data_IF_276184306172
#
_entry.id   IF_276184306172
#
_cell.length_a   1.000
_cell.length_b   1.000
_cell.length_c   1.000
_cell.angle_alpha   90.00
_cell.angle_beta   90.00
_cell.angle_gamma   90.00
#
_symmetry.space_group_name_H-M   'P 1'
#
loop_
_entity.id
_entity.type
_entity.pdbx_description
1 polymer ?
#
# COMPACT_ATOMS: atom_id res chain seq x y z
N UNK A 1 2.66 -21.87 5.81
CA UNK A 1 1.71 -20.91 6.31
C UNK A 1 0.65 -21.45 7.06
N UNK A 2 0.32 -21.02 8.61
CA UNK A 2 -0.94 -21.20 8.51
C UNK A 2 -1.89 -20.50 8.00
N UNK A 3 -3.08 -21.25 7.02
CA UNK A 3 -3.66 -20.10 5.97
C UNK A 3 -5.14 -20.26 6.53
N UNK A 4 -5.22 -20.70 8.18
CA UNK A 4 -6.67 -21.03 8.65
C UNK A 4 -6.61 -19.82 9.44
N UNK A 5 -7.53 -18.81 8.28
CA UNK A 5 -7.87 -17.16 8.99
C UNK A 5 -7.48 -16.42 8.50
N UNK A 6 -7.34 -16.62 6.70
CA UNK A 6 -6.91 -14.91 5.95
C UNK A 6 -8.32 -14.39 5.56
N UNK A 7 -8.96 -13.33 5.79
CA UNK A 7 -10.10 -12.80 5.13
C UNK A 7 -9.96 -12.41 4.16
N UNK A 8 -9.15 -12.74 3.15
CA UNK A 8 -8.57 -12.80 1.38
C UNK A 8 -7.69 -14.05 1.37
N UNK A 9 -8.24 -14.97 0.40
CA UNK A 9 -7.59 -15.38 -0.24
C UNK A 9 -8.04 -15.54 -1.59
N UNK A 10 -6.84 -15.40 -2.80
CA UNK A 10 -6.52 -15.94 -4.01
C UNK A 10 -5.69 -17.02 -4.14
N UNK A 11 -6.57 -17.92 -5.10
CA UNK A 11 -5.62 -18.85 -5.50
C UNK A 11 -5.42 -19.18 -6.96
N UNK A 12 -4.44 -19.37 -7.48
CA UNK A 12 -4.07 -18.63 -8.93
C UNK A 12 -4.82 -18.26 -9.88
N UNK A 13 -4.97 -16.77 -9.23
CA UNK A 13 -6.08 -15.64 -10.12
C UNK A 13 -5.46 -15.10 -11.27
N UNK A 14 -6.13 -15.64 -12.29
CA UNK A 14 -5.78 -14.92 -13.45
C UNK A 14 -7.01 -13.81 -14.08
N UNK A 15 -7.29 -12.44 -14.51
CA UNK A 15 -7.72 -11.73 -14.97
C UNK A 15 -6.87 -11.34 -16.11
N UNK A 16 -8.57 -11.47 -17.47
CA UNK A 16 -7.79 -10.58 -18.67
C UNK A 16 -9.02 -9.81 -19.30
N UNK A 17 -8.37 -8.63 -19.88
CA UNK A 17 -9.52 -7.75 -20.38
C UNK A 17 -9.15 -7.70 -22.53
N UNK A 18 -10.09 -8.29 -22.80
CA UNK A 18 -9.92 -8.70 -24.59
C UNK A 18 -7.79 -9.51 -24.97
N UNK A 19 -7.51 -8.86 -25.01
CA UNK A 19 -5.76 -9.14 -25.11
C UNK A 19 -5.04 -8.70 -24.00
N UNK A 20 -5.22 -7.88 -22.84
CA UNK A 20 -4.42 -7.12 -21.72
C UNK A 20 -4.42 -8.40 -20.76
N UNK A 21 -3.70 -9.02 -20.30
CA UNK A 21 -3.41 -9.83 -19.06
C UNK A 21 -3.60 -9.06 -17.82
N UNK A 22 -3.97 -8.80 -17.00
CA UNK A 22 -4.02 -7.80 -15.55
C UNK A 22 -4.04 -8.28 -14.96
N UNK A 23 -3.96 -9.80 -14.23
CA UNK A 23 -3.88 -10.73 -13.55
C UNK A 23 -3.45 -11.86 -13.98
N UNK A 24 -2.11 -12.24 -13.38
CA UNK A 24 -1.58 -13.60 -14.17
C UNK A 24 -0.90 -14.70 -13.12
N UNK A 25 -1.63 -15.17 -12.60
CA UNK A 25 -1.64 -16.57 -11.63
C UNK A 25 -1.11 -15.74 -10.48
N UNK A 26 -1.86 -14.87 -10.04
CA UNK A 26 -1.83 -14.41 -8.61
C UNK A 26 -2.09 -15.50 -7.35
N UNK A 27 -1.48 -15.44 -6.56
CA UNK A 27 -1.62 -16.24 -5.47
C UNK A 27 -1.78 -15.04 -3.73
N UNK A 28 -2.33 -15.00 -2.85
CA UNK A 28 -2.37 -14.56 -2.15
C UNK A 28 -2.98 -14.45 -1.03
N UNK A 29 -2.90 -14.31 0.51
CA UNK A 29 -3.54 -14.85 1.52
C UNK A 29 -2.92 -13.31 2.87
N UNK A 30 -4.23 -12.70 2.99
CA UNK A 30 -4.11 -11.64 3.91
C UNK A 30 -4.84 -11.89 5.30
N UNK A 31 -3.72 -11.79 5.89
CA UNK A 31 -4.16 -11.87 7.96
C UNK A 31 -4.81 -10.84 8.15
N UNK A 32 -5.98 -10.88 9.21
CA UNK A 32 -6.83 -9.80 9.58
C UNK A 32 -5.28 -9.02 10.57
N UNK A 33 -5.92 -7.51 10.89
CA UNK A 33 -5.40 -6.17 11.72
C UNK A 33 -4.21 -6.12 11.00
N UNK A 34 -3.85 -5.81 9.83
CA UNK A 34 -2.77 -5.25 8.96
C UNK A 34 -3.28 -3.99 8.29
N UNK A 35 -2.21 -3.49 8.47
CA UNK A 35 -1.94 -2.37 7.10
C UNK A 35 -0.99 -3.06 5.80
N UNK A 36 -1.48 -3.11 5.15
CA UNK A 36 -0.90 -3.43 3.78
C UNK A 36 -0.31 -2.92 2.65
N UNK A 37 0.37 -2.28 2.23
CA UNK A 37 0.75 -1.64 1.19
C UNK A 37 0.47 -2.47 -0.05
N UNK A 38 0.01 -2.34 -0.92
CA UNK A 38 0.03 -2.77 -2.44
C UNK A 38 1.02 -2.14 -3.61
N UNK A 39 1.93 -2.34 -3.68
CA UNK A 39 2.65 -1.29 -4.70
C UNK A 39 3.12 -1.62 -5.82
N UNK A 40 3.00 -1.08 -6.81
CA UNK A 40 3.40 -1.15 -8.21
C UNK A 40 3.48 -0.07 -9.14
N UNK A 41 3.82 0.23 -10.30
CA UNK A 41 3.83 1.16 -11.36
C UNK A 41 2.07 1.01 -12.01
N UNK A 42 2.05 2.38 -12.73
CA UNK A 42 0.95 2.53 -13.40
C UNK A 42 1.02 1.20 -14.11
N UNK A 43 -0.33 0.24 -14.20
CA UNK A 43 -0.90 -1.08 -15.21
C UNK A 43 -0.25 -2.08 -14.41
N UNK A 44 0.40 -2.11 -13.66
CA UNK A 44 0.70 -3.48 -13.12
C UNK A 44 -0.38 -3.98 -12.52
N UNK A 45 -1.33 -4.01 -12.57
CA UNK A 45 -2.91 -4.90 -12.49
C UNK A 45 -3.35 -4.43 -10.60
N UNK A 46 -2.77 -3.66 -9.82
CA UNK A 46 -3.22 -3.26 -8.61
C UNK A 46 -4.75 -3.07 -8.62
N UNK A 47 -5.08 -1.83 -9.32
CA UNK A 47 -6.78 -2.16 -9.07
C UNK A 47 -7.72 -3.29 -9.60
N UNK A 48 -7.47 -3.76 -10.38
CA UNK A 48 -7.89 -5.00 -10.98
C UNK A 48 -7.81 -5.88 -9.90
N UNK A 49 -6.95 -6.48 -8.76
CA UNK A 49 -6.68 -7.23 -8.02
C UNK A 49 -7.78 -7.14 -7.04
N UNK A 50 -7.27 -5.27 -6.42
CA UNK A 50 -8.66 -5.05 -5.50
C UNK A 50 -10.29 -4.99 -6.03
N UNK A 51 -10.26 -4.97 -7.08
CA UNK A 51 -11.88 -5.09 -7.85
C UNK A 51 -12.15 -6.45 -7.70
N UNK A 52 -11.19 -7.20 -7.87
CA UNK A 52 -11.65 -8.84 -7.89
C UNK A 52 -11.33 -9.14 -6.54
N UNK A 53 -11.19 -9.11 -5.34
CA UNK A 53 -11.07 -9.25 -4.34
C UNK A 53 -12.43 -8.62 -3.81
N UNK A 54 -13.21 -7.79 -3.99
CA UNK A 54 -14.42 -7.49 -3.96
C UNK A 54 -15.48 -7.94 -4.73
N UNK A 55 -15.12 -8.87 -5.70
CA UNK A 55 -16.33 -9.03 -6.32
C UNK A 55 -16.71 -8.55 -7.68
N UNK A 56 -16.45 -6.96 -7.79
CA UNK A 56 -16.29 -6.17 -8.85
C UNK A 56 -16.25 -6.90 -9.85
N UNK A 57 -15.00 -7.33 -10.34
CA UNK A 57 -14.32 -8.12 -11.45
C UNK A 57 -14.20 -9.71 -10.95
N UNK A 58 -15.01 -10.71 -11.43
CA UNK A 58 -14.78 -11.78 -11.84
C UNK A 58 -13.49 -12.86 -12.32
N UNK A 59 -13.09 -13.58 -11.72
CA UNK A 59 -11.29 -13.88 -12.35
C UNK A 59 -12.09 -14.64 -13.85
N UNK A 60 -11.16 -14.79 -14.69
CA UNK A 60 -10.87 -15.69 -15.74
C UNK A 60 -10.55 -17.26 -15.41
N UNK A 61 -9.76 -17.44 -14.25
CA UNK A 61 -9.05 -18.52 -13.68
C UNK A 61 -8.99 -18.30 -12.05
N UNK A 62 -9.01 -19.37 -11.59
CA UNK A 62 -8.59 -19.62 -9.85
C UNK A 62 -9.56 -19.44 -9.13
N UNK A 63 -9.23 -18.86 -7.67
CA UNK A 63 -10.50 -18.54 -6.78
C UNK A 63 -10.09 -17.35 -6.19
N UNK A 64 -11.04 -16.52 -5.81
CA UNK A 64 -11.11 -15.17 -4.64
C UNK A 64 -12.16 -15.75 -3.83
N UNK A 65 -11.83 -15.31 -2.50
CA UNK A 65 -12.50 -15.56 -1.11
C UNK A 65 -12.26 -14.59 -0.46
N UNK A 66 -13.78 -14.14 0.31
CA UNK A 66 -13.32 -12.60 1.00
C UNK A 66 -14.53 -13.10 2.14
N UNK A 67 -13.34 -12.72 3.52
CA UNK A 67 -14.18 -13.38 4.71
C UNK A 67 -14.51 -15.03 4.43
N UNK A 68 -14.18 -15.73 3.51
CA UNK A 68 -14.38 -17.27 3.91
C UNK A 68 -15.46 -17.71 2.27
N UNK A 69 -15.81 -16.17 1.90
CA UNK A 69 -17.17 -16.33 0.93
C UNK A 69 -16.25 -16.42 -0.36
N UNK A 70 -16.70 -17.10 -1.60
CA UNK A 70 -16.16 -17.07 -3.23
C UNK A 70 -16.68 -15.32 -3.39
N UNK A 71 -15.89 -14.69 -4.31
CA UNK A 71 -15.73 -12.92 -4.17
C UNK A 71 -17.46 -12.78 -5.43
N UNK A 72 -17.67 -13.74 -5.98
CA UNK A 72 -18.81 -13.76 -6.92
C UNK A 72 -20.35 -13.60 -6.22
N UNK A 73 -19.74 -14.34 -4.74
CA UNK A 73 -21.50 -14.59 -4.34
C UNK A 73 -21.58 -13.96 -2.70
N UNK A 74 -20.63 -12.51 -2.77
CA UNK A 74 -20.71 -12.21 -1.42
C UNK A 74 -22.08 -11.15 -1.71
N UNK A 75 -22.99 -11.49 -0.42
CA UNK A 75 -23.93 -11.33 -0.25
C UNK A 75 -23.76 -9.63 0.31
N UNK A 76 -24.76 -8.83 0.68
CA UNK A 76 -25.01 -7.72 1.64
C UNK A 76 -24.22 -7.92 2.83
N UNK A 77 -24.18 -9.31 3.61
CA UNK A 77 -23.53 -8.73 5.25
C UNK A 77 -22.33 -8.97 4.72
N UNK A 78 -21.45 -9.34 3.71
CA UNK A 78 -20.16 -9.37 3.14
C UNK A 78 -19.72 -8.08 3.03
N UNK A 79 -20.46 -7.80 2.17
CA UNK A 79 -20.33 -6.36 1.74
C UNK A 79 -20.22 -5.30 2.99
N UNK A 80 -21.33 -5.32 3.81
CA UNK A 80 -21.43 -4.36 4.87
C UNK A 80 -20.46 -4.56 5.46
N UNK A 81 -19.23 -5.33 5.56
CA UNK A 81 -18.45 -5.31 6.04
C UNK A 81 -16.82 -4.74 5.00
N UNK A 82 -16.95 -4.38 3.80
CA UNK A 82 -16.33 -3.98 3.17
C UNK A 82 -16.50 -2.41 3.02
N UNK A 83 -15.01 -1.39 3.50
CA UNK A 83 -15.29 -0.05 2.80
C UNK A 83 -14.53 0.32 1.63
N UNK A 84 -14.80 0.85 0.80
CA UNK A 84 -13.90 0.56 -0.75
C UNK A 84 -14.01 1.87 -1.50
N UNK A 85 -12.68 2.66 -1.51
CA UNK A 85 -12.29 3.89 -1.82
C UNK A 85 -11.58 3.68 -3.45
N UNK A 86 -12.77 4.14 -4.56
CA UNK A 86 -12.02 4.12 -5.91
C UNK A 86 -11.06 5.00 -6.01
N UNK A 87 -10.42 5.05 -6.75
CA UNK A 87 -9.33 6.05 -7.52
C UNK A 87 -9.91 7.44 -8.12
N UNK A 88 -11.13 7.50 -8.57
CA UNK A 88 -11.69 8.49 -8.93
C UNK A 88 -12.79 9.06 -7.95
N UNK A 89 -12.68 8.50 -6.86
CA UNK A 89 -14.15 8.92 -5.75
C UNK A 89 -15.02 9.17 -6.56
N UNK A 90 -15.62 8.07 -7.04
CA UNK A 90 -17.40 8.13 -7.90
C UNK A 90 -17.99 8.77 -6.62
N UNK A 91 -19.11 9.95 -7.40
CA UNK A 91 -20.13 10.34 -5.95
C UNK A 91 -21.66 10.54 -6.72
N UNK A 92 -22.85 10.23 -6.26
CA UNK A 92 -23.83 10.53 -7.02
C UNK A 92 -23.69 12.41 -7.11
N UNK A 93 -23.60 12.90 -8.19
CA UNK A 93 -23.28 13.82 -8.77
C UNK A 93 -24.38 15.31 -8.37
N UNK A 94 -25.79 14.33 -8.53
CA UNK A 94 -26.79 15.32 -7.85
C UNK A 94 -27.31 15.65 -6.57
N UNK A 95 -26.67 15.34 -5.83
CA UNK A 95 -27.14 15.19 -4.07
C UNK A 95 -25.92 16.21 -3.72
N UNK A 96 -26.04 16.84 -2.32
CA UNK A 96 -25.33 17.67 -2.01
C UNK A 96 -24.51 16.50 -0.90
N UNK A 97 -23.21 17.20 -0.07
CA UNK A 97 -22.32 16.00 0.90
C UNK A 97 -23.18 15.64 1.82
N UNK A 98 -23.80 16.51 2.19
CA UNK A 98 -25.12 16.25 3.66
C UNK A 98 -26.04 15.15 3.15
N UNK A 99 -26.79 15.42 2.23
CA UNK A 99 -27.58 14.55 1.50
C UNK A 99 -26.85 13.25 1.06
N UNK A 100 -26.06 12.74 0.67
CA UNK A 100 -25.29 11.89 0.20
C UNK A 100 -24.87 10.76 1.46
N UNK A 101 -23.97 11.81 2.32
CA UNK A 101 -23.71 10.95 3.86
C UNK A 101 -25.01 10.27 4.93
N UNK A 102 -26.36 11.09 4.49
CA UNK A 102 -27.77 10.21 4.99
C UNK A 102 -28.06 9.42 4.37
N UNK A 103 -28.12 9.58 3.05
CA UNK A 103 -28.39 8.42 1.98
C UNK A 103 -27.82 7.06 2.44
N UNK A 104 -26.79 7.32 2.53
CA UNK A 104 -25.55 6.12 2.70
C UNK A 104 -25.56 5.41 3.92
N UNK A 105 -25.87 6.58 5.07
CA UNK A 105 -26.08 6.25 6.05
C UNK A 105 -26.83 5.37 6.72
N UNK A 106 -28.64 5.41 6.11
CA UNK A 106 -29.64 4.39 5.98
C UNK A 106 -29.23 3.01 5.90
N UNK A 107 -28.00 2.58 4.82
CA UNK A 107 -28.25 1.19 4.71
C UNK A 107 -27.22 0.67 5.93
N UNK A 108 -26.35 1.44 6.61
CA UNK A 108 -25.71 0.65 7.81
C UNK A 108 -26.15 1.00 9.29
N UNK A 109 -26.46 -0.06 9.99
CA UNK A 109 -26.62 -0.06 11.38
C UNK A 109 -26.12 0.93 12.46
N UNK A 110 -24.98 0.56 12.15
CA UNK A 110 -23.57 0.61 12.94
C UNK A 110 -23.11 1.96 12.12
N UNK A 111 -23.74 3.04 11.76
CA UNK A 111 -23.29 3.96 10.75
C UNK A 111 -22.56 5.32 12.29
N UNK A 112 -20.92 5.38 12.08
CA UNK A 112 -20.55 5.94 13.18
C UNK A 112 -20.59 7.96 13.14
N UNK A 113 -22.05 8.46 13.50
CA UNK A 113 -22.35 9.79 13.83
C UNK A 113 -21.11 10.38 14.11
N UNK A 114 -20.10 10.13 15.18
CA UNK A 114 -19.17 11.24 15.96
C UNK A 114 -18.10 10.92 14.94
N UNK A 115 -17.58 9.55 14.73
CA UNK A 115 -16.84 9.49 13.58
C UNK A 115 -17.05 10.66 12.35
N UNK A 116 -18.11 10.62 11.84
CA UNK A 116 -18.50 11.61 10.70
C UNK A 116 -18.40 13.12 10.65
N UNK A 117 -18.74 13.26 12.63
CA UNK A 117 -19.07 14.66 13.27
C UNK A 117 -17.53 15.19 13.02
N UNK A 118 -16.46 14.13 13.15
CA UNK A 118 -15.08 14.80 13.44
C UNK A 118 -14.49 15.13 12.35
N UNK A 119 -15.19 13.22 11.52
CA UNK A 119 -14.29 13.88 9.73
C UNK A 119 -14.23 14.81 9.10
N UNK A 120 -15.39 15.60 9.28
CA UNK A 120 -15.92 16.40 8.51
C UNK A 120 -15.53 17.93 9.05
N UNK A 121 -14.98 18.43 10.61
CA UNK A 121 -14.36 19.32 11.02
C UNK A 121 -12.96 19.31 10.59
N UNK A 122 -12.68 18.02 10.71
CA UNK A 122 -11.22 17.31 10.30
C UNK A 122 -10.17 17.88 8.74
N UNK A 123 -11.49 17.79 8.31
CA UNK A 123 -10.74 17.71 6.91
C UNK A 123 -11.89 18.51 5.98
N UNK A 124 -12.46 19.74 7.09
CA UNK A 124 -13.32 21.22 6.70
C UNK A 124 -14.33 20.03 5.01
N UNK A 125 -15.18 19.20 5.21
CA UNK A 125 -16.08 19.21 4.24
C UNK A 125 -17.35 19.58 4.45
N UNK A 126 -17.08 20.48 3.43
CA UNK A 126 -18.73 21.29 2.82
C UNK A 126 -19.91 20.24 2.33
N UNK A 127 -20.34 20.07 3.48
CA UNK A 127 -22.30 19.56 3.68
C UNK A 127 -23.01 19.67 2.69
N UNK A 128 -23.28 20.71 2.76
CA UNK A 128 -23.80 21.96 1.75
C UNK A 128 -23.85 21.82 0.28
N UNK A 129 -22.03 21.52 0.04
CA UNK A 129 -21.45 21.48 -1.57
C UNK A 129 -22.42 20.63 -2.30
N UNK A 130 -22.51 20.88 -3.78
CA UNK A 130 -23.02 19.51 -4.38
C UNK A 130 -21.92 18.58 -4.89
N UNK A 131 -22.13 17.14 -4.83
CA UNK A 131 -21.00 16.19 -4.98
C UNK A 131 -20.52 16.46 -6.77
N UNK A 132 -21.01 16.68 -6.97
CA UNK A 132 -20.97 17.30 -8.89
C UNK A 132 -20.21 18.25 -9.17
N UNK A 133 -19.75 19.20 -7.61
CA UNK A 133 -18.84 20.42 -8.12
C UNK A 133 -17.72 20.47 -7.28
N UNK A 134 -17.55 19.30 -6.52
CA UNK A 134 -16.13 18.88 -5.66
C UNK A 134 -15.22 19.47 -6.68
N UNK A 135 -14.29 19.73 -6.18
CA UNK A 135 -13.17 19.15 -6.78
C UNK A 135 -12.65 17.84 -6.36
N UNK A 136 -11.27 16.98 -7.08
CA UNK A 136 -11.12 15.38 -7.11
C UNK A 136 -10.27 15.30 -5.29
N UNK A 137 -9.67 16.67 -4.70
CA UNK A 137 -9.08 16.17 -3.79
C UNK A 137 -10.80 16.21 -2.50
N UNK A 138 -11.64 17.09 -2.86
CA UNK A 138 -12.91 17.63 -2.19
C UNK A 138 -13.56 15.94 -2.08
N UNK A 139 -13.73 15.28 -3.33
CA UNK A 139 -14.84 14.35 -3.56
C UNK A 139 -13.83 13.14 -2.83
N UNK A 140 -12.67 13.39 -3.15
CA UNK A 140 -11.69 11.96 -2.53
C UNK A 140 -11.82 12.27 -0.69
N UNK A 141 -11.71 12.88 -0.09
CA UNK A 141 -12.51 13.27 1.33
C UNK A 141 -13.42 12.47 1.85
N UNK A 142 -14.61 13.33 0.78
CA UNK A 142 -16.35 12.44 0.80
C UNK A 142 -16.18 11.12 0.63
N UNK A 143 -15.41 10.38 -0.26
CA UNK A 143 -15.48 9.20 -0.66
C UNK A 143 -14.67 8.27 0.89
N UNK A 144 -13.81 8.50 1.06
CA UNK A 144 -13.21 8.15 2.03
C UNK A 144 -14.08 8.38 3.52
N UNK A 145 -14.91 9.29 3.80
CA UNK A 145 -16.04 9.33 4.20
C UNK A 145 -16.60 8.00 4.72
N UNK A 146 -17.52 8.29 3.43
CA UNK A 146 -18.27 7.02 3.32
C UNK A 146 -18.16 5.56 3.31
N UNK A 147 -16.81 5.60 3.15
CA UNK A 147 -16.11 4.31 3.00
C UNK A 147 -15.87 3.96 4.81
N UNK A 148 -15.35 4.79 5.76
CA UNK A 148 -15.12 4.60 7.10
C UNK A 148 -16.53 4.33 8.12
N UNK A 149 -17.09 5.54 7.54
CA UNK A 149 -18.35 6.14 8.49
C UNK A 149 -19.06 4.82 8.56
N UNK A 150 -19.31 3.50 8.30
CA UNK A 150 -19.99 2.37 8.98
C UNK A 150 -18.62 1.16 9.49
N UNK A 151 -18.04 1.78 9.69
CA UNK A 151 -16.64 0.84 10.41
C UNK A 151 -16.78 -0.35 10.32
N UNK A 152 -15.79 -0.80 8.81
CA UNK A 152 -15.73 -1.85 8.04
C UNK A 152 -14.80 -2.68 8.63
N UNK A 153 -15.34 -4.23 8.66
CA UNK A 153 -13.87 -5.02 8.92
C UNK A 153 -12.15 -4.68 7.97
N UNK A 154 -13.10 -5.13 6.75
CA UNK A 154 -12.03 -4.69 5.70
C UNK A 154 -12.12 -3.20 4.78
N UNK A 155 -10.90 -2.52 4.93
CA UNK A 155 -10.84 -1.28 4.32
C UNK A 155 -9.73 -1.18 2.74
N UNK A 156 -10.45 -1.31 1.69
CA UNK A 156 -9.57 -0.84 0.56
C UNK A 156 -9.48 0.20 0.11
N UNK A 157 -8.11 0.59 -0.73
CA UNK A 157 -8.35 2.14 -0.39
C UNK A 157 -7.39 2.02 -1.74
N UNK A 158 -8.15 2.68 -2.81
CA UNK A 158 -7.35 2.46 -4.68
C UNK A 158 -7.31 3.98 -4.76
N UNK A 159 -5.17 4.25 -4.88
CA UNK A 159 -4.79 5.14 -4.41
C UNK A 159 -5.42 6.24 -3.72
N UNK A 160 -5.98 6.46 -2.49
CA UNK A 160 -6.60 7.23 -1.54
C UNK A 160 -6.03 8.58 -1.15
N UNK A 161 -4.57 8.73 -1.55
CA UNK A 161 -3.95 9.88 -1.21
C UNK A 161 -3.53 10.58 -2.74
N UNK A 162 -3.60 10.06 -4.18
CA UNK A 162 -3.35 11.12 -5.27
C UNK A 162 -4.14 12.04 -5.09
N UNK A 163 -5.49 12.68 -5.01
CA UNK A 163 -5.59 13.77 -4.68
C UNK A 163 -5.70 14.29 -3.65
N UNK A 164 -5.26 14.18 -2.91
CA UNK A 164 -5.12 14.77 -1.78
C UNK A 164 -4.01 16.01 -1.61
N UNK A 165 -3.94 17.08 -0.60
CA UNK A 165 -2.98 17.75 -0.41
C UNK A 165 -2.22 17.28 0.72
N UNK A 166 -1.10 17.36 1.11
CA UNK A 166 -0.21 17.51 1.72
C UNK A 166 -0.87 17.59 3.17
N UNK A 167 -1.34 17.90 3.29
CA UNK A 167 -1.86 18.30 5.14
C UNK A 167 -3.41 17.57 4.85
N UNK A 168 -3.98 17.07 4.41
CA UNK A 168 -5.06 16.47 4.16
C UNK A 168 -4.26 14.65 4.45
N UNK A 169 -3.88 14.75 3.30
CA UNK A 169 -2.64 13.46 3.33
C UNK A 169 -2.43 12.97 4.91
N UNK A 170 -1.56 13.79 5.43
CA UNK A 170 -0.62 13.49 6.56
C UNK A 170 -2.17 12.86 7.42
N UNK A 171 -2.82 14.02 7.57
CA UNK A 171 -4.42 13.66 8.43
C UNK A 171 -4.89 12.39 7.97
N UNK A 172 -4.80 11.82 6.69
CA UNK A 172 -5.22 11.03 6.08
C UNK A 172 -4.55 9.64 6.80
N UNK A 173 -3.38 9.61 7.15
CA UNK A 173 -2.47 8.51 7.39
C UNK A 173 -2.52 8.48 9.15
N UNK A 174 -2.63 9.78 9.63
CA UNK A 174 -2.96 9.31 11.09
C UNK A 174 -4.29 9.00 11.46
N UNK A 175 -5.40 9.02 10.45
CA UNK A 175 -6.67 8.37 10.57
C UNK A 175 -6.52 6.75 10.30
N UNK A 176 -5.73 6.07 9.53
CA UNK A 176 -5.82 4.62 9.10
C UNK A 176 -4.86 4.37 10.18
N UNK A 177 -4.04 4.93 10.83
CA UNK A 177 -3.14 4.70 12.45
C UNK A 177 -4.35 4.37 13.46
N UNK A 178 -4.89 4.96 13.55
CA UNK A 178 -6.08 5.46 14.74
C UNK A 178 -7.13 4.44 14.40
N UNK A 179 -7.70 3.70 12.95
CA UNK A 179 -8.73 3.01 12.87
C UNK A 179 -8.14 1.35 13.03
N UNK A 180 -6.79 1.16 12.99
CA UNK A 180 -5.95 -0.10 13.00
C UNK A 180 -6.35 -0.31 14.79
N UNK A 181 -5.44 0.91 15.50
CA UNK A 181 -4.77 0.48 16.54
C UNK A 181 -6.59 0.57 17.63
N UNK A 182 -7.42 0.96 17.75
CA UNK A 182 -8.98 0.27 17.87
C UNK A 182 -10.08 -0.59 17.67
N UNK A 183 -9.56 -0.91 16.85
CA UNK A 183 -10.73 -1.90 16.40
C UNK A 183 -10.21 -3.51 15.71
N UNK A 184 -8.60 -3.75 15.39
CA UNK A 184 -8.22 -4.99 14.54
C UNK A 184 -8.72 -4.76 13.23
N UNK A 185 -8.74 -3.80 12.32
CA UNK A 185 -9.28 -3.75 11.07
C UNK A 185 -8.08 -4.05 10.37
N UNK A 186 -8.83 -4.02 9.20
CA UNK A 186 -7.23 -4.78 8.25
C UNK A 186 -7.74 -3.27 6.76
N UNK A 187 -6.18 -3.00 6.64
CA UNK A 187 -6.90 -1.88 5.68
C UNK A 187 -5.72 -2.44 4.62
N UNK A 188 -5.85 -2.33 3.18
CA UNK A 188 -5.38 -2.77 2.09
C UNK A 188 -5.22 -1.59 1.30
N UNK A 189 -3.90 -0.84 0.99
CA UNK A 189 -4.08 0.65 0.55
C UNK A 189 -2.83 0.31 -0.85
N UNK A 190 -3.48 0.75 -1.64
CA UNK A 190 -2.78 0.26 -3.22
C UNK A 190 -1.72 2.36 -3.49
N UNK A 191 -0.39 2.33 -3.78
CA UNK A 191 -0.23 3.74 -3.41
C UNK A 191 0.83 3.53 -5.20
N UNK A 192 0.98 4.16 -5.55
CA UNK A 192 2.61 4.43 -6.90
C UNK A 192 3.33 5.10 -6.34
N UNK A 193 3.36 5.79 -5.18
CA UNK A 193 3.99 6.87 -4.20
C UNK A 193 4.52 6.45 -2.96
N UNK A 194 5.45 5.43 -2.47
CA UNK A 194 5.66 4.24 -1.43
C UNK A 194 5.72 5.40 -0.31
N UNK A 195 6.64 6.77 -0.72
CA UNK A 195 6.77 7.39 0.52
C UNK A 195 5.83 7.84 1.70
N UNK A 196 4.37 8.17 0.63
CA UNK A 196 3.44 8.62 1.47
C UNK A 196 2.46 7.55 2.59
N UNK A 197 2.89 6.40 2.20
CA UNK A 197 2.21 4.89 2.58
C UNK A 197 3.07 3.89 3.66
N UNK A 198 4.57 4.33 3.57
CA UNK A 198 5.66 3.51 4.45
C UNK A 198 5.51 3.46 6.15
N UNK A 199 5.27 4.66 6.28
CA UNK A 199 4.89 5.07 7.84
C UNK A 199 3.90 4.38 8.27
N UNK A 200 2.66 3.80 7.64
CA UNK A 200 2.06 3.52 8.41
C UNK A 200 1.43 1.70 7.54
N UNK A 201 2.32 1.23 6.80
CA UNK A 201 1.90 -0.17 6.66
C UNK A 201 3.22 -0.88 7.70
N UNK A 202 2.46 -1.80 7.76
CA UNK A 202 3.56 -3.24 8.42
C UNK A 202 3.87 -4.26 7.19
N UNK A 203 3.06 -4.47 6.20
CA UNK A 203 3.31 -5.30 5.17
C UNK A 203 2.87 -4.82 3.78
N UNK A 204 3.78 -5.73 3.07
CA UNK A 204 4.36 -5.13 1.93
C UNK A 204 3.63 -5.58 0.50
N UNK A 205 3.20 -5.89 -0.40
CA UNK A 205 2.52 -6.83 -1.40
C UNK A 205 3.18 -5.89 -2.74
N UNK A 206 4.64 -5.86 -3.42
CA UNK A 206 4.35 -5.84 -4.89
C UNK A 206 3.84 -6.35 -5.72
N UNK A 207 3.62 -5.72 -6.93
CA UNK A 207 2.99 -6.44 -8.16
C UNK A 207 4.11 -5.40 -9.27
N UNK A 208 4.00 -6.69 -10.02
CA UNK A 208 4.53 -6.43 -11.33
C UNK A 208 4.02 -7.17 -12.51
N UNK A 209 3.27 -6.38 -13.95
CA UNK A 209 3.01 -6.51 -14.93
C UNK A 209 1.80 -8.44 -14.41
N UNK A 210 1.07 -7.78 -13.56
CA UNK A 210 -0.24 -8.83 -13.14
C UNK A 210 0.32 -9.54 -12.10
N UNK A 211 1.82 -10.14 -11.50
CA UNK A 211 1.77 -10.81 -10.62
C UNK A 211 2.66 -9.75 -9.39
N UNK A 212 1.94 -11.23 -8.35
CA UNK A 212 2.88 -10.68 -7.03
C UNK A 212 4.31 -11.17 -7.22
N UNK A 213 5.53 -10.20 -7.21
CA UNK A 213 6.44 -10.78 -6.73
C UNK A 213 7.46 -10.21 -5.58
N UNK A 214 6.97 -9.59 -4.82
CA UNK A 214 7.17 -9.74 -3.59
C UNK A 214 5.54 -9.60 -2.25
N UNK A 215 5.42 -10.63 -1.41
CA UNK A 215 4.73 -10.44 -0.28
C UNK A 215 5.52 -10.79 1.11
N UNK A 216 5.65 -9.38 2.25
CA UNK A 216 6.73 -9.75 2.68
C UNK A 216 6.09 -8.61 4.35
N UNK A 217 6.83 -9.00 5.06
CA UNK A 217 6.62 -8.21 6.63
C UNK A 217 7.33 -6.63 5.87
N UNK A 218 7.30 -5.96 5.79
CA UNK A 218 8.09 -4.51 5.52
C UNK A 218 9.40 -4.11 6.37
N UNK A 219 8.82 -4.33 7.53
CA UNK A 219 10.45 -4.41 8.52
C UNK A 219 11.41 -5.36 7.82
N UNK A 220 11.02 -6.64 7.35
CA UNK A 220 11.84 -7.57 6.29
C UNK A 220 12.61 -6.89 5.03
N UNK A 221 11.39 -6.33 4.50
CA UNK A 221 12.02 -5.83 3.16
C UNK A 221 13.24 -4.98 3.28
N UNK A 222 12.84 -3.69 4.13
CA UNK A 222 13.84 -2.96 4.82
C UNK A 222 15.18 -3.34 5.19
N UNK A 223 15.44 -4.47 5.64
CA UNK A 223 16.75 -4.75 6.31
C UNK A 223 17.13 -6.00 5.40
N UNK A 224 16.98 -5.95 4.52
CA UNK A 224 17.50 -6.42 3.12
C UNK A 224 18.39 -5.84 2.29
N UNK A 225 17.82 -4.59 2.47
CA UNK A 225 18.39 -3.46 1.75
C UNK A 225 19.12 -2.26 2.59
N UNK A 226 20.68 -1.92 2.14
CA UNK A 226 21.49 -0.85 3.29
C UNK A 226 21.83 0.05 1.93
N UNK A 227 21.84 1.22 2.80
CA UNK A 227 22.81 2.44 1.67
C UNK A 227 24.20 2.67 2.26
N UNK A 228 25.37 2.36 1.75
CA UNK A 228 26.36 2.44 2.81
C UNK A 228 27.36 3.72 2.13
N UNK A 229 27.84 4.59 2.58
CA UNK A 229 28.58 5.67 2.48
C UNK A 229 30.05 4.87 3.36
N UNK A 230 30.57 4.80 2.04
CA UNK A 230 32.09 4.56 2.63
C UNK A 230 33.59 5.62 2.61
N UNK A 231 34.15 5.65 3.29
CA UNK A 231 35.17 7.18 3.32
C UNK A 231 36.54 6.00 3.83
N UNK A 232 37.56 6.44 3.21
CA UNK A 232 38.25 6.18 3.42
C UNK A 232 39.09 6.90 4.17
N UNK A 233 40.19 6.92 5.27
CA UNK A 233 40.21 7.42 6.32
C UNK A 233 41.83 7.42 5.64
N UNK A 234 42.57 6.99 4.90
CA UNK A 234 43.50 7.46 4.27
C UNK A 234 43.85 7.27 3.13
N UNK A 235 43.93 8.26 2.77
CA UNK A 235 44.26 8.25 0.65
C UNK A 235 43.08 7.68 -0.39
N UNK A 236 42.94 6.98 -1.38
CA UNK A 236 42.02 7.06 -1.81
C UNK A 236 41.55 5.35 -1.95
N UNK A 237 40.28 4.95 -2.15
CA UNK A 237 39.53 3.50 -1.70
C UNK A 237 40.25 2.21 -2.90
N UNK A 238 40.75 1.52 -2.20
CA UNK A 238 40.63 0.87 -2.96
C UNK A 238 40.52 -0.17 -4.12
N UNK A 239 41.30 -0.33 -5.15
CA UNK A 239 40.24 -0.91 -6.37
C UNK A 239 38.95 -2.09 -6.09
N UNK A 240 39.12 -2.95 -5.51
CA UNK A 240 38.35 -4.00 -4.88
C UNK A 240 37.48 -3.61 -3.59
N UNK A 241 36.48 -3.63 -3.69
CA UNK A 241 35.88 -3.57 -1.97
C UNK A 241 35.49 -4.65 -1.56
N UNK A 242 35.51 -4.81 -0.41
CA UNK A 242 35.65 -6.28 0.11
C UNK A 242 33.74 -6.53 0.75
N UNK A 243 33.03 -6.15 0.21
CA UNK A 243 31.52 -6.09 0.37
C UNK A 243 30.92 -6.99 -0.58
N UNK A 244 29.95 -8.09 0.34
CA UNK A 244 29.28 -9.11 -0.73
C UNK A 244 27.84 -8.15 -1.07
N UNK A 245 26.92 -9.14 -2.28
CA UNK A 245 25.84 -8.59 -2.45
C UNK A 245 25.32 -7.14 -2.75
N UNK A 246 26.57 -6.69 -3.37
CA UNK A 246 26.82 -5.34 -3.61
C UNK A 246 25.61 -4.86 -5.22
N UNK A 247 24.85 -4.15 -4.81
CA UNK A 247 24.09 -4.07 -6.26
C UNK A 247 24.26 -2.83 -6.99
N UNK A 248 24.62 -1.58 -6.56
CA UNK A 248 25.15 -0.32 -7.15
C UNK A 248 26.44 0.22 -6.37
N UNK A 249 27.41 0.36 -6.57
CA UNK A 249 28.53 1.57 -6.17
C UNK A 249 28.92 2.62 -7.08
N UNK A 250 28.75 3.60 -6.51
CA UNK A 250 29.30 5.18 -7.11
C UNK A 250 30.52 5.72 -6.70
N UNK A 251 31.50 5.84 -7.05
CA UNK A 251 32.80 5.97 -6.60
C UNK A 251 33.32 7.51 -7.09
N UNK A 252 33.98 8.15 -5.81
CA UNK A 252 34.44 9.63 -5.74
C UNK A 252 35.61 9.44 -5.03
N UNK A 253 36.62 9.59 -5.70
CA UNK A 253 37.98 9.77 -4.88
C UNK A 253 37.91 8.84 -3.73
N UNK A 254 38.23 9.45 -2.54
CA UNK A 254 38.20 8.85 -1.22
C UNK A 254 36.80 8.02 -0.85
N UNK A 255 35.91 8.27 -1.59
CA UNK A 255 34.50 8.32 -0.77
C UNK A 255 33.65 7.15 -2.14
N UNK A 256 33.22 6.00 -2.14
CA UNK A 256 31.78 5.59 -2.25
C UNK A 256 30.45 5.44 -1.86
N UNK A 257 29.52 5.30 -2.55
CA UNK A 257 28.19 4.87 -1.87
C UNK A 257 27.96 3.64 -2.61
N UNK A 258 27.50 2.89 -1.73
CA UNK A 258 27.60 1.40 -1.73
C UNK A 258 25.77 1.50 -1.79
N UNK A 259 24.96 0.38 -2.77
CA UNK A 259 23.62 -0.20 -2.42
C UNK A 259 23.93 -1.51 -2.12
N UNK A 260 23.95 -2.07 -0.83
CA UNK A 260 23.79 -3.38 -0.73
C UNK A 260 22.59 -4.24 -0.21
N UNK A 261 22.84 -5.48 -0.36
CA UNK A 261 21.54 -6.83 -0.47
C UNK A 261 22.06 -7.45 0.88
N UNK A 262 21.36 -7.94 1.54
CA UNK A 262 21.32 -9.06 2.55
C UNK A 262 22.91 -9.01 3.26
N UNK A 263 23.14 -7.92 3.99
CA UNK A 263 24.10 -7.87 4.82
C UNK A 263 23.79 -7.04 5.88
N UNK A 264 24.33 -8.08 7.13
CA UNK A 264 23.87 -7.34 8.36
C UNK A 264 25.24 -5.49 8.47
N UNK A 265 24.24 -4.93 9.71
CA UNK A 265 25.54 -3.60 9.96
C UNK A 265 26.84 -4.00 10.41
N UNK A 266 26.84 -5.67 11.18
CA UNK A 266 28.14 -6.08 11.78
C UNK A 266 29.12 -6.57 10.58
N UNK A 267 28.66 -7.28 9.64
CA UNK A 267 29.34 -7.81 8.43
C UNK A 267 30.05 -6.20 7.50
N UNK A 268 29.02 -5.15 7.46
CA UNK A 268 29.39 -4.24 6.94
C UNK A 268 30.37 -2.90 7.40
N UNK A 269 30.46 -2.94 8.56
CA UNK A 269 31.51 -2.49 9.58
C UNK A 269 33.04 -3.14 9.79
N UNK A 270 33.05 -5.03 9.63
CA UNK A 270 33.91 -5.68 9.21
C UNK A 270 34.62 -5.13 8.11
N UNK A 271 34.29 -5.23 6.94
CA UNK A 271 34.88 -5.15 5.68
C UNK A 271 35.33 -4.04 6.01
N UNK A 272 34.27 -2.42 5.93
CA UNK A 272 34.90 -1.64 6.05
C UNK A 272 36.13 -0.96 6.68
N UNK A 273 36.07 -1.78 8.28
CA UNK A 273 37.45 -1.59 8.67
C UNK A 273 38.90 -2.24 8.10
N UNK A 274 38.42 -3.53 7.54
CA UNK A 274 39.29 -4.31 6.79
C UNK A 274 40.45 -3.49 5.73
N UNK A 275 39.80 -2.35 5.64
CA UNK A 275 40.11 -1.89 4.54
C UNK A 275 40.49 -0.33 5.06
N UNK A 276 40.74 0.27 6.00
CA UNK A 276 40.86 1.22 6.70
C UNK A 276 39.56 2.29 6.15
N UNK A 277 38.58 1.96 6.28
CA UNK A 277 37.85 2.63 5.94
C UNK A 277 36.36 3.53 6.57
N UNK A 278 35.47 3.96 6.95
CA UNK A 278 34.98 4.24 8.18
C UNK A 278 33.62 3.94 6.83
N UNK A 279 32.24 3.43 7.40
CA UNK A 279 30.72 2.91 6.53
C UNK A 279 30.08 3.77 7.61
N UNK A 280 29.30 4.40 7.00
CA UNK A 280 27.86 5.20 7.30
C UNK A 280 26.70 4.22 6.59
N UNK A 281 26.06 3.64 7.54
CA UNK A 281 24.59 2.96 7.08
C UNK A 281 23.57 3.94 7.31
N UNK A 282 22.92 3.92 5.92
CA UNK A 282 21.55 4.43 5.84
C UNK A 282 20.70 3.28 5.40
N UNK A 283 19.27 3.72 5.90
CA UNK A 283 18.14 3.09 5.13
C UNK A 283 18.13 3.49 3.90
N UNK A 284 17.99 2.62 2.85
CA UNK A 284 17.04 3.06 1.58
C UNK A 284 15.39 3.35 1.58
N UNK A 285 15.14 4.49 1.07
CA UNK A 285 13.88 5.03 0.59
C UNK A 285 13.23 3.87 -0.05
N UNK A 286 11.80 3.89 0.18
CA UNK A 286 11.20 2.23 -0.25
C UNK A 286 10.83 2.34 -1.55
N UNK A 287 10.81 3.52 -1.76
CA UNK A 287 11.13 3.71 -4.03
C UNK A 287 12.23 3.32 -4.25
N UNK A 288 13.29 3.31 -3.57
CA UNK A 288 14.78 2.93 -3.94
C UNK A 288 14.60 1.06 -4.10
N UNK A 289 14.60 0.71 -3.03
CA UNK A 289 13.73 -1.03 -2.69
C UNK A 289 12.97 -1.62 -3.77
N UNK A 290 12.07 -0.68 -3.87
CA UNK A 290 10.89 -0.59 -5.08
C UNK A 290 11.54 -0.92 -6.41
N UNK A 291 12.55 0.01 -6.95
CA UNK A 291 13.14 -0.17 -8.28
C UNK A 291 14.16 -1.38 -8.16
N UNK A 292 14.93 -1.43 -7.02
CA UNK A 292 15.90 -2.84 -6.85
C UNK A 292 15.22 -3.89 -7.10
N UNK A 293 14.05 -4.14 -6.80
CA UNK A 293 13.23 -5.28 -6.28
C UNK A 293 12.27 -5.60 -7.81
N UNK A 294 11.82 -4.36 -8.52
CA UNK A 294 11.90 -4.82 -10.12
C UNK A 294 12.67 -4.74 -11.27
N UNK A 295 13.67 -4.29 -11.02
CA UNK A 295 14.83 -4.14 -11.79
C UNK A 295 15.70 -5.40 -11.65
N UNK A 296 15.47 -6.44 -10.82
CA UNK A 296 16.02 -8.00 -10.50
C UNK A 296 15.34 -8.77 -11.44
N UNK A 297 14.25 -8.42 -12.25
CA UNK A 297 13.64 -9.05 -13.22
C UNK A 297 13.65 -8.74 -14.09
N UNK A 298 14.17 -7.80 -14.94
CA UNK A 298 14.64 -7.12 -16.07
C UNK A 298 15.83 -7.46 -16.46
#
# INVERSE_FOLDING_TARGET
MNDNGAIIRMEAVSKAFGRTRALDGVDLAVQPGRIIGLLGANGAGKSTLLRTIIGLYLPNQGKVETFGCPARDLSPKELGRIGYVHQEGELLNWMTVGQLLRYVAAYYPNWNKDLERRYIADFEVDEKARAGTLSPGERQKVAILIAIGFEPDLLILDEPASALDPIARARFLDLLLELIQTENRTILISSHILSDVEKVIDHVIIMDRGRIIRDTAFDDLREQYARVRLTALHGPLPAQLPFAGVLDCQRNGSEALLTLRDQSPQSIEEAARSIDCEAEIQSLPVDDIYRLVVGERR
#
